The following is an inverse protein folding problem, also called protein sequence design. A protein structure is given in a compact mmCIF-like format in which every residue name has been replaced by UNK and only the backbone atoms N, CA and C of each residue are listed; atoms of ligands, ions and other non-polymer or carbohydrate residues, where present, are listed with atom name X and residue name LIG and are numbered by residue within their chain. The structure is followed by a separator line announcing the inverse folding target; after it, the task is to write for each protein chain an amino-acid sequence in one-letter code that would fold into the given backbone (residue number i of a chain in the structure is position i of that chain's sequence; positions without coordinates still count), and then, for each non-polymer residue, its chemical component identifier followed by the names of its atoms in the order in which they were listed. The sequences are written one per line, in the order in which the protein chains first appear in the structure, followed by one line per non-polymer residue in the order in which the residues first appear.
data_IF_493115874776
#
_entry.id   IF_493115874776
#
_cell.length_a   1.000
_cell.length_b   1.000
_cell.length_c   1.000
_cell.angle_alpha   90.00
_cell.angle_beta   90.00
_cell.angle_gamma   90.00
#
_symmetry.space_group_name_H-M   'P 1'
#
loop_
_entity.id
_entity.type
_entity.pdbx_description
1 polymer ?
#
# COMPACT_ATOMS: atom_id res chain seq x y z
N UNK A 1 -15.82 -5.70 13.42
CA UNK A 1 -16.21 -4.78 11.94
C UNK A 1 -15.16 -4.71 10.88
N UNK A 2 -15.68 -5.22 9.83
CA UNK A 2 -14.84 -5.18 8.67
C UNK A 2 -14.30 -3.49 8.66
N UNK A 3 -13.01 -3.07 9.20
CA UNK A 3 -12.36 -2.07 9.19
C UNK A 3 -11.96 -1.57 7.78
N UNK A 4 -13.17 -0.70 6.96
CA UNK A 4 -12.42 -0.21 5.84
C UNK A 4 -13.46 -0.04 4.70
N UNK A 5 -13.95 1.22 3.33
CA UNK A 5 -15.16 0.38 3.23
C UNK A 5 -13.88 -0.88 1.75
N UNK A 6 -14.24 -1.56 1.68
CA UNK A 6 -14.02 -3.16 0.81
C UNK A 6 -13.67 -1.99 -1.05
N UNK A 7 -13.84 -0.86 -0.91
CA UNK A 7 -13.11 -0.34 -2.68
C UNK A 7 -11.79 0.05 -2.00
N UNK A 8 -11.54 0.85 -1.05
CA UNK A 8 -10.28 1.25 -0.66
C UNK A 8 -9.11 0.41 -1.10
N UNK A 9 -8.20 1.07 -2.12
CA UNK A 9 -7.30 -0.15 -2.88
C UNK A 9 -6.15 0.21 -1.29
N UNK A 10 -4.90 -1.69 -1.33
CA UNK A 10 -4.40 -1.29 -0.62
C UNK A 10 -2.63 -1.58 -1.66
N UNK A 11 -2.05 -0.37 -1.05
CA UNK A 11 -0.67 0.00 -1.51
C UNK A 11 0.30 -1.51 -0.80
N UNK A 12 0.93 -2.31 -1.59
CA UNK A 12 1.78 -3.54 -0.79
C UNK A 12 3.08 -3.48 -2.12
N UNK A 13 3.88 -4.34 -1.77
CA UNK A 13 5.59 -4.47 -2.60
C UNK A 13 4.77 -5.32 -3.69
N UNK A 14 5.28 -5.20 -4.55
CA UNK A 14 4.12 -5.66 -5.91
C UNK A 14 4.52 -7.11 -6.04
N UNK A 15 5.14 -8.13 -5.06
CA UNK A 15 5.61 -9.72 -5.23
C UNK A 15 4.53 -10.13 -4.30
N UNK A 16 3.75 -9.49 -3.55
CA UNK A 16 2.65 -10.09 -2.48
C UNK A 16 1.87 -9.31 -3.16
N UNK A 17 1.26 -8.14 -3.90
CA UNK A 17 0.18 -7.54 -4.64
C UNK A 17 -0.99 -8.48 -4.98
N UNK A 18 -0.36 -9.79 -5.49
CA UNK A 18 -1.26 -10.63 -6.76
C UNK A 18 -2.09 -11.43 -5.90
N UNK A 19 -1.42 -11.69 -4.68
CA UNK A 19 -1.88 -12.53 -3.31
C UNK A 19 -3.36 -11.67 -2.59
N UNK A 20 -3.31 -10.64 -2.23
CA UNK A 20 -3.67 -10.25 -1.68
C UNK A 20 -5.59 -10.07 -1.50
N UNK A 21 -6.16 -9.82 -3.01
CA UNK A 21 -7.12 -10.16 -3.54
C UNK A 21 -7.58 -11.51 -4.15
N UNK A 22 -6.93 -12.43 -4.16
CA UNK A 22 -7.04 -13.57 -3.64
C UNK A 22 -7.72 -13.97 -2.15
N UNK A 23 -6.90 -13.79 -1.55
CA UNK A 23 -7.56 -14.34 -0.01
C UNK A 23 -8.44 -12.90 0.62
N UNK A 24 -8.44 -11.77 0.44
CA UNK A 24 -8.86 -10.70 0.66
C UNK A 24 -10.41 -10.28 0.22
N UNK A 25 -10.40 -10.50 -1.21
CA UNK A 25 -11.08 -9.24 -2.33
C UNK A 25 -10.99 -8.16 -2.21
N UNK A 26 -10.19 -7.64 -1.43
CA UNK A 26 -9.57 -5.98 -1.77
C UNK A 26 -8.90 -5.56 -3.00
N UNK A 27 -9.21 -4.74 -3.62
CA UNK A 27 -8.06 -4.19 -4.79
C UNK A 27 -6.90 -3.41 -4.56
N UNK A 28 -5.77 -3.83 -4.85
CA UNK A 28 -4.44 -3.46 -4.80
C UNK A 28 -3.79 -2.49 -5.75
N UNK A 29 -3.23 -1.78 -5.44
CA UNK A 29 -2.30 -0.94 -6.75
C UNK A 29 -1.91 -1.46 -7.86
N UNK A 30 -1.02 -2.73 -7.00
CA UNK A 30 -0.35 -3.35 -8.64
C UNK A 30 -1.47 -4.07 -9.17
N UNK A 31 -2.44 -4.38 -8.92
CA UNK A 31 -3.53 -5.14 -9.94
C UNK A 31 -4.51 -4.15 -10.43
N UNK A 32 -4.49 -3.05 -10.36
CA UNK A 32 -6.16 -1.99 -10.59
C UNK A 32 -5.44 -1.76 -11.89
N UNK A 33 -6.90 -2.12 -12.89
CA UNK A 33 -7.39 -1.65 -14.12
C UNK A 33 -6.76 -0.37 -14.78
N UNK A 34 -7.31 0.26 -13.80
CA UNK A 34 -7.04 1.93 -14.50
C UNK A 34 -5.56 2.45 -14.19
N UNK A 35 -4.83 1.44 -13.82
CA UNK A 35 -3.17 1.73 -14.11
C UNK A 35 -2.49 1.18 -15.25
N UNK A 36 -3.12 -0.11 -15.83
CA UNK A 36 -2.46 -1.04 -16.65
C UNK A 36 -1.59 -0.54 -17.87
N UNK A 37 -1.24 0.90 -18.28
CA UNK A 37 -0.47 1.15 -19.18
C UNK A 37 1.16 0.90 -19.16
N UNK A 38 1.09 0.61 -18.21
CA UNK A 38 2.81 0.33 -17.72
C UNK A 38 3.37 -0.27 -16.78
N UNK A 39 3.58 -1.68 -16.83
CA UNK A 39 3.85 -2.41 -15.14
C UNK A 39 5.41 -1.99 -14.98
N UNK A 40 6.10 -1.98 -15.36
CA UNK A 40 7.67 -1.16 -15.16
C UNK A 40 7.32 0.23 -14.82
N UNK A 41 6.78 1.04 -14.88
CA UNK A 41 6.49 1.98 -14.21
C UNK A 41 5.86 1.66 -12.87
N UNK A 42 4.62 0.95 -12.97
CA UNK A 42 4.36 0.70 -11.33
C UNK A 42 4.90 0.15 -10.46
N UNK A 43 5.91 -0.87 -11.17
CA UNK A 43 7.04 -1.38 -10.24
C UNK A 43 8.07 -0.23 -9.56
N UNK A 44 8.26 0.27 -10.52
CA UNK A 44 9.34 1.94 -9.94
C UNK A 44 8.31 2.65 -9.21
N UNK A 45 7.16 2.83 -9.16
CA UNK A 45 6.71 3.66 -8.03
C UNK A 45 6.41 3.16 -7.01
N UNK A 46 5.88 1.63 -6.68
CA UNK A 46 5.77 0.53 -5.86
C UNK A 46 7.26 0.89 -4.75
N UNK A 47 8.20 0.51 -5.50
CA UNK A 47 9.45 0.27 -5.16
C UNK A 47 10.03 2.54 -4.67
N UNK A 48 9.38 3.01 -5.36
CA UNK A 48 9.98 4.25 -4.47
C UNK A 48 9.13 4.50 -3.48
N UNK A 49 7.87 3.87 -3.23
CA UNK A 49 7.18 4.60 -2.26
C UNK A 49 7.67 3.65 -0.71
N UNK A 50 8.09 2.53 -1.15
CA UNK A 50 8.58 1.53 -0.02
C UNK A 50 10.22 2.01 0.30
N UNK A 51 10.82 2.60 -0.84
CA UNK A 51 12.05 3.04 -0.24
C UNK A 51 12.12 4.65 0.16
N UNK A 52 10.97 5.31 0.44
CA UNK A 52 11.17 6.83 0.34
C UNK A 52 10.80 7.29 2.23
N UNK A 53 11.95 7.99 2.44
CA UNK A 53 12.18 8.87 3.38
C UNK A 53 10.72 9.81 3.56
N UNK A 54 10.54 10.63 2.44
CA UNK A 54 9.95 11.92 2.52
C UNK A 54 8.19 11.64 2.63
N UNK A 55 7.50 12.12 4.22
CA UNK A 55 6.32 11.47 4.04
C UNK A 55 5.40 12.57 3.20
N UNK A 56 5.83 13.71 2.53
CA UNK A 56 5.27 14.59 1.64
C UNK A 56 4.74 13.69 0.41
N UNK A 57 5.92 13.21 -0.11
CA UNK A 57 5.84 12.20 -1.30
C UNK A 57 4.91 10.71 -0.71
N UNK A 58 5.10 9.92 0.43
CA UNK A 58 4.37 9.19 0.50
C UNK A 58 3.03 9.53 0.53
N UNK A 59 2.55 10.65 1.64
CA UNK A 59 0.66 11.04 1.56
C UNK A 59 0.90 11.72 -0.36
N UNK A 60 1.20 11.98 -0.70
CA UNK A 60 0.87 12.30 -2.18
C UNK A 60 0.63 11.32 -2.87
N UNK A 61 1.30 9.98 -2.90
CA UNK A 61 1.13 8.51 -3.32
C UNK A 61 -0.27 8.42 -2.68
N UNK A 62 -0.65 8.21 -1.43
CA UNK A 62 -1.88 7.53 -0.96
C UNK A 62 -2.83 8.54 -1.10
N UNK A 63 -2.58 9.59 -1.32
CA UNK A 63 -4.00 10.65 -2.03
C UNK A 63 -4.12 10.28 -3.44
N UNK A 64 -2.91 10.41 -4.23
CA UNK A 64 -3.79 10.13 -5.32
C UNK A 64 -3.69 9.06 -5.80
N UNK A 65 -3.77 7.68 -5.16
CA UNK A 65 -4.32 6.30 -5.73
C UNK A 65 -5.43 6.33 -4.53
N UNK A 66 -5.89 6.92 -3.95
CA UNK A 66 -6.81 6.57 -3.29
C UNK A 66 -6.62 5.61 -1.98
N UNK A 67 -5.30 5.33 -1.45
CA UNK A 67 -4.56 4.21 -0.94
C UNK A 67 -5.06 4.41 0.47
N UNK A 68 -5.94 3.16 1.25
CA UNK A 68 -6.67 3.50 2.51
C UNK A 68 -5.67 2.89 3.77
N UNK A 69 -4.48 1.55 3.20
CA UNK A 69 -3.99 0.61 3.61
C UNK A 69 -2.86 0.03 3.08
N UNK A 70 -1.88 0.26 3.86
CA UNK A 70 -0.47 -0.40 3.38
C UNK A 70 0.36 -1.30 3.91
N UNK A 71 0.12 -2.33 3.47
CA UNK A 71 0.75 -4.04 3.70
C UNK A 71 1.95 -3.58 3.58
N UNK A 72 2.97 -3.70 4.36
CA UNK A 72 4.65 -3.91 4.39
C UNK A 72 5.18 -4.76 4.92
N UNK A 73 6.53 -5.55 4.44
CA UNK A 73 6.99 -6.44 5.19
C UNK A 73 7.50 -5.65 6.63
N UNK A 74 8.23 -6.10 7.63
CA UNK A 74 8.47 -6.17 8.89
C UNK A 74 9.29 -4.86 9.62
N UNK A 75 10.68 -4.88 8.17
CA UNK A 75 11.97 -4.04 8.71
C UNK A 75 11.52 -2.73 7.62
N UNK A 76 10.29 -2.54 7.23
CA UNK A 76 9.59 -0.84 6.59
C UNK A 76 9.05 -0.29 7.40
N UNK A 77 9.75 0.81 7.75
CA UNK A 77 8.91 1.79 8.50
C UNK A 77 8.47 3.05 7.72
N UNK A 78 6.92 3.20 8.27
CA UNK A 78 6.57 4.56 7.01
C UNK A 78 7.24 5.82 7.64
N UNK A 79 7.08 6.67 7.14
CA UNK A 79 7.64 7.80 7.10
C UNK A 79 7.20 8.50 8.05
N UNK A 80 7.99 9.31 9.17
CA UNK A 80 7.84 10.44 9.99
C UNK A 80 6.78 11.13 9.55
N UNK A 81 5.26 11.26 9.87
CA UNK A 81 4.25 12.29 10.01
C UNK A 81 3.78 11.70 8.61
N UNK A 82 3.95 10.80 8.04
CA UNK A 82 2.76 9.88 6.81
C UNK A 82 1.32 9.88 7.30
N UNK A 83 0.83 10.29 8.14
CA UNK A 83 -0.23 9.82 8.54
C UNK A 83 -1.06 7.65 8.40
N UNK A 84 0.26 7.54 9.00
CA UNK A 84 0.06 5.76 8.51
C UNK A 84 0.34 5.00 10.21
N UNK A 85 -0.75 4.41 10.49
CA UNK A 85 -1.38 3.93 11.98
C UNK A 85 -1.20 2.45 11.71
N UNK A 86 0.00 1.96 12.52
CA UNK A 86 -0.03 0.43 12.71
C UNK A 86 -1.11 -0.28 13.36
N UNK A 87 -1.69 -1.03 12.55
CA UNK A 87 -3.08 -1.76 13.13
C UNK A 87 -2.75 -3.33 13.37
N UNK A 88 -1.96 -4.23 12.65
CA UNK A 88 -1.60 -5.27 13.08
C UNK A 88 -0.24 -5.92 12.21
N UNK A 89 0.44 -6.73 12.78
CA UNK A 89 1.72 -7.27 12.25
C UNK A 89 2.07 -8.41 13.00
N UNK A 90 2.47 -9.58 11.80
CA UNK A 90 3.13 -11.08 12.71
C UNK A 90 4.35 -10.75 11.74
N UNK A 91 5.25 -11.23 12.22
CA UNK A 91 6.26 -11.63 12.64
C UNK A 91 7.04 -11.48 10.72
N UNK A 92 6.38 -11.09 9.75
CA UNK A 92 6.52 -11.12 8.12
C UNK A 92 5.74 -9.73 7.77
N UNK A 93 4.77 -9.19 8.34
CA UNK A 93 4.40 -8.41 7.44
C UNK A 93 3.67 -7.31 8.52
N UNK A 94 3.78 -6.05 8.67
CA UNK A 94 2.59 -4.66 9.02
C UNK A 94 1.54 -4.31 8.01
N UNK A 95 0.57 -3.94 8.41
CA UNK A 95 -0.60 -3.26 8.57
C UNK A 95 -0.74 -1.87 8.41
N UNK A 96 -0.95 -1.03 8.08
CA UNK A 96 -1.12 0.27 8.78
C UNK A 96 -2.41 0.55 7.62
N UNK A 97 -3.00 1.54 8.30
CA UNK A 97 -4.38 2.31 8.15
C UNK A 97 -4.00 3.78 7.68
N UNK A 98 -4.59 4.61 7.05
CA UNK A 98 -4.48 6.04 6.79
C UNK A 98 -5.21 6.40 7.39
N UNK A 99 -4.81 7.80 8.52
CA UNK A 99 -5.59 8.75 9.19
C UNK A 99 -6.29 9.90 8.75
#
# INVERSE_FOLDING_TARGET
EKNGKPETPVMAPYEISTMIPAFTGRRVMAGHAMFTKDVAAKKALISSFFATRDPAYAQRILSSYTIGWVLADVVWTPPQDSRLVRRFGNGSYTLYSRQ
#
